data_IF_362997829530
#
_entry.id   IF_362997829530
#
_cell.length_a   1.000
_cell.length_b   1.000
_cell.length_c   1.000
_cell.angle_alpha   90.00
_cell.angle_beta   90.00
_cell.angle_gamma   90.00
#
_symmetry.space_group_name_H-M   'P 1'
#
loop_
_entity.id
_entity.type
_entity.pdbx_description
1 polymer ?
#
# COMPACT_ATOMS: atom_id res chain seq x y z
N UNK A 1 -2.20 -2.54 2.53
CA UNK A 1 -1.70 -1.71 1.15
C UNK A 1 -2.90 -1.06 1.22
N UNK A 2 -2.97 0.38 0.74
CA UNK A 2 -4.09 1.40 0.46
C UNK A 2 -4.18 2.01 -0.52
N UNK A 3 -4.64 2.31 -1.71
CA UNK A 3 -4.67 3.15 -3.20
C UNK A 3 -4.37 4.54 -3.00
N UNK A 4 -4.58 5.10 -1.34
CA UNK A 4 -4.69 6.26 -1.32
C UNK A 4 -5.20 6.96 0.36
N UNK A 5 -4.77 8.11 0.75
CA UNK A 5 -4.70 8.36 1.98
C UNK A 5 -5.79 8.11 2.67
N UNK A 6 -7.24 8.55 1.67
CA UNK A 6 -8.26 8.24 2.70
C UNK A 6 -8.83 7.05 2.99
N UNK A 7 -8.77 5.83 1.77
CA UNK A 7 -9.03 4.46 2.04
C UNK A 7 -7.87 4.10 3.36
N UNK A 8 -6.78 4.55 3.63
CA UNK A 8 -5.61 4.11 4.71
C UNK A 8 -6.27 4.51 6.16
N UNK A 9 -7.12 5.61 6.23
CA UNK A 9 -7.07 6.19 7.63
C UNK A 9 -8.59 5.13 7.59
N UNK A 10 -9.87 5.25 6.97
CA UNK A 10 -10.55 3.65 7.30
C UNK A 10 -10.10 3.12 7.65
N UNK A 11 -8.94 2.49 7.03
CA UNK A 11 -8.36 0.81 7.21
C UNK A 11 -7.99 1.44 8.98
N UNK A 12 -7.52 2.08 9.38
CA UNK A 12 -6.79 2.32 10.69
C UNK A 12 -7.92 2.44 11.52
N UNK A 13 -8.98 3.16 11.23
CA UNK A 13 -10.03 3.40 12.19
C UNK A 13 -10.86 1.99 12.47
N UNK A 14 -10.74 0.83 11.67
CA UNK A 14 -11.20 -0.09 11.43
C UNK A 14 -10.05 -1.31 12.16
N UNK A 15 -9.10 -0.84 12.69
CA UNK A 15 -8.03 -1.16 13.60
C UNK A 15 -6.93 -2.47 12.75
N UNK A 16 -7.51 -1.98 11.26
CA UNK A 16 -6.19 -2.40 10.29
C UNK A 16 -4.99 -1.80 10.08
N UNK A 17 -3.60 -2.89 10.25
CA UNK A 17 -2.41 -2.33 9.97
C UNK A 17 -2.45 -1.84 8.26
N UNK A 18 -1.95 -1.25 8.49
CA UNK A 18 -1.99 -0.12 6.73
C UNK A 18 -0.20 0.12 6.66
N UNK A 19 0.36 -0.67 5.92
CA UNK A 19 1.76 -0.25 6.06
C UNK A 19 2.68 0.39 4.61
N UNK A 20 1.74 -0.01 3.96
CA UNK A 20 1.93 0.73 2.15
C UNK A 20 0.58 1.81 1.68
N UNK A 21 1.08 3.46 1.12
CA UNK A 21 0.39 3.83 0.85
C UNK A 21 0.86 4.15 -0.45
N UNK A 22 0.25 4.22 -1.35
CA UNK A 22 0.34 4.63 -3.24
C UNK A 22 0.67 5.99 -3.19
N UNK A 23 1.29 6.50 -3.79
CA UNK A 23 1.71 7.89 -3.56
C UNK A 23 0.93 8.19 -5.30
N UNK A 24 0.74 7.02 -6.32
CA UNK A 24 0.23 7.20 -7.76
C UNK A 24 -1.37 6.74 -7.48
N UNK A 25 -2.22 7.13 -7.24
CA UNK A 25 -4.13 6.66 -7.03
C UNK A 25 -4.40 5.75 -8.36
N UNK A 26 -3.25 5.17 -8.55
CA UNK A 26 -4.07 4.28 -9.70
C UNK A 26 -3.64 2.89 -9.79
N UNK A 27 -3.88 2.20 -10.31
CA UNK A 27 -3.93 0.44 -9.80
C UNK A 27 -2.76 0.02 -10.49
N UNK A 28 -1.79 0.57 -11.31
CA UNK A 28 -0.54 0.69 -11.79
C UNK A 28 0.54 1.50 -10.56
N UNK A 29 -0.23 2.43 -10.03
CA UNK A 29 1.14 2.95 -8.76
C UNK A 29 0.86 2.26 -7.70
N UNK A 30 -0.50 1.58 -7.18
CA UNK A 30 -0.58 0.97 -5.95
C UNK A 30 -0.02 -0.68 -6.20
N UNK A 31 0.05 -1.34 -7.81
CA UNK A 31 0.83 -2.82 -7.72
C UNK A 31 2.18 -2.27 -7.18
N UNK A 32 3.03 -1.02 -8.12
CA UNK A 32 4.23 -0.81 -7.83
C UNK A 32 4.60 -0.96 -6.43
N UNK A 33 4.20 -0.07 -5.73
CA UNK A 33 4.18 0.30 -4.01
C UNK A 33 4.35 -0.90 -3.66
N UNK A 34 3.26 -1.86 -3.66
CA UNK A 34 3.24 -3.57 -3.31
C UNK A 34 4.41 -3.84 -3.60
N UNK A 35 5.46 -3.49 -4.77
CA UNK A 35 6.75 -5.02 -5.57
C UNK A 35 7.56 -4.13 -4.60
N UNK A 36 7.53 -2.80 -4.84
CA UNK A 36 8.98 -2.23 -4.19
C UNK A 36 8.96 -2.16 -2.17
N UNK A 37 7.69 -2.41 -1.96
CA UNK A 37 7.88 -2.83 -0.43
C UNK A 37 8.20 -4.06 -0.56
N UNK A 38 8.29 -5.19 -1.35
CA UNK A 38 9.07 -6.29 -0.45
C UNK A 38 10.22 -6.44 -0.89
N UNK A 39 11.27 -7.09 0.26
CA UNK A 39 12.97 -7.49 0.08
C UNK A 39 12.53 -8.63 -1.13
N UNK A 40 13.76 -8.46 -1.67
CA UNK A 40 13.99 -9.84 -2.46
C UNK A 40 13.92 -11.39 -2.29
N UNK A 41 13.42 -11.88 -2.47
CA UNK A 41 14.01 -13.50 -2.12
C UNK A 41 15.39 -13.85 -2.71
N UNK A 42 16.11 -13.90 -2.35
CA UNK A 42 17.51 -14.22 -2.73
C UNK A 42 17.58 -15.28 -2.92
N UNK A 43 17.93 -15.72 -4.78
CA UNK A 43 18.10 -16.76 -5.06
C UNK A 43 19.15 -17.51 -4.61
#
# INVERSE_FOLDING_TARGET
ACIGPITAQTARDLAMRVDIIAQEYTTRGLVEAIVRSRTPISA
#
